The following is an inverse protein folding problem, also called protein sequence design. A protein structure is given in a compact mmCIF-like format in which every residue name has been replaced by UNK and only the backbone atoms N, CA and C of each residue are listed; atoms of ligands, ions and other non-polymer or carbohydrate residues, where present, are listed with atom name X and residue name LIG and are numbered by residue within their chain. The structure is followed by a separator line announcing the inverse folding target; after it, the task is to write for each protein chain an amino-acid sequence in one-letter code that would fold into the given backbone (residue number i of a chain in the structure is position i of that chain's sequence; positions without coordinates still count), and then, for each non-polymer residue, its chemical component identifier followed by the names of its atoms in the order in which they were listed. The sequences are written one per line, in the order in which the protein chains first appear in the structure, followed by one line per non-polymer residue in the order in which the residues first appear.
data_IF_852886071264
#
_entry.id   IF_852886071264
#
_cell.length_a   1.000
_cell.length_b   1.000
_cell.length_c   1.000
_cell.angle_alpha   90.00
_cell.angle_beta   90.00
_cell.angle_gamma   90.00
#
_symmetry.space_group_name_H-M   'P 1'
#
loop_
_entity.id
_entity.type
_entity.pdbx_description
1 polymer ?
#
# COMPACT_ATOMS: atom_id res chain seq x y z
N UNK A 1 -0.31 -2.21 -9.07
CA UNK A 1 -1.46 -2.98 -10.03
C UNK A 1 -0.68 -3.93 -11.36
N UNK A 2 -0.48 -5.43 -11.04
CA UNK A 2 -0.10 -5.57 -12.22
C UNK A 2 -0.49 -6.22 -13.41
N UNK A 3 0.11 -5.42 -14.61
CA UNK A 3 -0.81 -5.10 -15.46
C UNK A 3 -0.48 -6.52 -16.47
N UNK A 4 -1.02 -7.57 -16.68
CA UNK A 4 -1.15 -8.78 -17.33
C UNK A 4 -0.88 -7.77 -18.84
N UNK A 5 -0.26 -8.39 -19.84
CA UNK A 5 -0.51 -8.81 -21.39
C UNK A 5 -1.79 -9.26 -21.82
N UNK A 6 -2.49 -8.55 -22.23
CA UNK A 6 -3.85 -9.51 -22.84
C UNK A 6 -3.07 -10.82 -24.42
N UNK A 7 -4.07 -11.69 -24.05
CA UNK A 7 -4.04 -12.83 -24.86
C UNK A 7 -5.39 -13.66 -24.83
N UNK A 8 -5.62 -13.77 -26.12
CA UNK A 8 -6.35 -14.31 -26.91
C UNK A 8 -6.53 -16.11 -26.89
N UNK A 9 -6.91 -17.04 -26.80
CA UNK A 9 -6.87 -18.25 -26.71
C UNK A 9 -8.60 -19.21 -28.03
N UNK A 10 -7.84 -19.44 -29.16
CA UNK A 10 -9.22 -20.01 -29.62
C UNK A 10 -8.30 -21.18 -30.26
N UNK A 11 -9.59 -22.47 -30.35
CA UNK A 11 -9.33 -23.54 -30.18
C UNK A 11 -8.55 -24.22 -31.67
N UNK A 12 -8.54 -23.35 -32.65
CA UNK A 12 -7.88 -23.66 -33.78
C UNK A 12 -6.54 -22.74 -34.61
N UNK A 13 -6.64 -21.88 -33.64
CA UNK A 13 -5.14 -20.86 -33.99
C UNK A 13 -4.09 -21.08 -32.81
N UNK A 14 -4.40 -21.47 -31.64
CA UNK A 14 -3.54 -21.34 -30.59
C UNK A 14 -4.00 -20.26 -29.81
N UNK A 15 -2.89 -19.74 -29.34
CA UNK A 15 -2.57 -18.68 -28.77
C UNK A 15 -2.17 -17.27 -29.05
N UNK A 16 -2.82 -16.32 -29.18
CA UNK A 16 -2.78 -14.88 -30.39
C UNK A 16 -2.46 -13.80 -28.87
N UNK A 17 -1.31 -13.51 -29.32
CA UNK A 17 -0.74 -12.28 -28.57
C UNK A 17 -1.44 -10.82 -29.28
N UNK A 18 -2.67 -10.47 -27.95
CA UNK A 18 -3.04 -9.31 -28.28
C UNK A 18 -2.49 -7.85 -27.86
N UNK A 19 -0.59 -7.82 -27.36
CA UNK A 19 -0.39 -6.68 -27.47
C UNK A 19 0.44 -6.57 -25.85
N UNK A 20 1.72 -5.98 -25.63
CA UNK A 20 2.85 -6.04 -24.99
C UNK A 20 2.32 -4.75 -23.69
N UNK A 21 2.89 -4.36 -22.92
CA UNK A 21 2.67 -3.79 -22.11
C UNK A 21 4.05 -2.53 -22.05
N UNK A 22 3.99 -1.75 -23.00
CA UNK A 22 5.40 -0.68 -23.62
C UNK A 22 4.97 0.14 -22.96
N UNK A 23 4.14 1.11 -22.72
CA UNK A 23 3.67 2.69 -22.35
C UNK A 23 3.24 2.70 -20.96
N UNK A 24 3.63 3.47 -19.92
CA UNK A 24 2.66 4.25 -18.73
C UNK A 24 1.29 4.19 -18.97
N UNK A 25 0.25 3.92 -17.90
CA UNK A 25 -0.78 4.64 -18.16
C UNK A 25 -1.22 5.93 -18.09
N UNK A 26 -2.44 6.26 -19.55
CA UNK A 26 -2.39 8.08 -19.52
C UNK A 26 -3.83 8.17 -19.25
N UNK A 27 -4.18 9.03 -18.38
CA UNK A 27 -5.36 9.77 -17.80
C UNK A 27 -5.90 9.91 -19.82
N UNK A 28 -7.47 9.56 -19.61
CA UNK A 28 -8.10 10.42 -20.51
C UNK A 28 -8.35 11.57 -21.04
N UNK A 29 -8.10 12.08 -22.41
CA UNK A 29 -8.10 13.87 -22.90
C UNK A 29 -9.60 14.10 -22.14
N UNK A 30 -10.31 13.75 -22.10
CA UNK A 30 -11.77 14.12 -21.55
C UNK A 30 -12.10 13.01 -20.13
N UNK A 31 -12.35 13.12 -19.60
CA UNK A 31 -12.95 12.62 -18.12
C UNK A 31 -11.70 12.40 -17.43
N UNK A 32 -12.16 11.31 -16.51
CA UNK A 32 -11.63 10.57 -15.32
C UNK A 32 -10.46 9.27 -15.39
N UNK A 33 -11.25 8.71 -16.43
CA UNK A 33 -11.01 7.87 -16.53
C UNK A 33 -8.91 7.38 -17.17
N UNK A 34 -8.66 5.94 -17.08
CA UNK A 34 -7.41 5.58 -17.02
C UNK A 34 -7.11 4.99 -18.50
N UNK A 35 -6.42 5.03 -19.22
CA UNK A 35 -6.30 4.41 -20.76
C UNK A 35 -4.99 3.54 -20.19
N UNK A 36 -4.74 2.68 -21.19
CA UNK A 36 -3.60 1.72 -21.15
C UNK A 36 -3.62 1.47 -22.98
N UNK A 37 -2.45 1.65 -23.40
CA UNK A 37 -2.50 0.71 -24.72
C UNK A 37 -0.97 -0.19 -25.19
N UNK A 38 -1.74 -1.50 -25.02
CA UNK A 38 -0.81 -2.55 -25.38
C UNK A 38 -0.79 -2.33 -26.49
N UNK A 39 0.13 -2.44 -27.66
CA UNK A 39 1.22 -2.65 -29.06
C UNK A 39 2.12 -4.04 -28.89
N UNK A 40 2.31 -3.95 -30.35
CA UNK A 40 3.40 -5.24 -30.58
C UNK A 40 2.56 -6.55 -30.09
N UNK A 41 1.49 -6.19 -30.80
CA UNK A 41 0.85 -7.80 -30.20
C UNK A 41 1.16 -9.27 -31.62
N UNK A 42 1.04 -10.03 -31.99
CA UNK A 42 0.39 -10.88 -33.12
C UNK A 42 0.07 -9.83 -34.15
N UNK A 43 0.86 -10.18 -35.39
CA UNK A 43 0.54 -10.07 -37.04
C UNK A 43 -0.43 -10.04 -37.60
N UNK A 44 -1.59 -9.04 -38.02
CA UNK A 44 -2.28 -8.81 -38.40
C UNK A 44 -2.89 -9.46 -39.65
N UNK A 45 -3.97 -9.71 -40.17
CA UNK A 45 -4.31 -10.28 -41.75
C UNK A 45 -3.69 -9.66 -42.78
N UNK A 46 -3.84 -8.31 -42.69
CA UNK A 46 -2.48 -7.43 -43.30
C UNK A 46 -1.35 -7.14 -43.76
N UNK A 47 -0.48 -7.92 -42.61
CA UNK A 47 0.11 -8.04 -42.85
C UNK A 47 1.62 -7.26 -42.39
N UNK A 48 0.83 -6.01 -41.96
CA UNK A 48 1.44 -4.59 -41.91
C UNK A 48 1.36 -4.40 -40.46
N UNK A 49 0.40 -4.55 -40.02
CA UNK A 49 0.56 -3.78 -38.67
C UNK A 49 0.19 -5.24 -37.70
N UNK A 50 0.35 -4.49 -36.50
CA UNK A 50 0.31 -5.48 -35.20
C UNK A 50 -1.00 -5.35 -34.10
N UNK A 51 -1.54 -6.39 -33.63
CA UNK A 51 -2.60 -6.22 -32.75
C UNK A 51 -2.53 -5.13 -32.14
N UNK A 52 -3.44 -4.18 -31.39
CA UNK A 52 -3.10 -3.56 -30.60
C UNK A 52 -4.32 -3.61 -29.14
N UNK A 53 -4.44 -3.48 -28.23
CA UNK A 53 -5.43 -3.41 -27.13
C UNK A 53 -5.40 -2.21 -26.81
N UNK A 54 -6.78 -1.95 -26.60
CA UNK A 54 -6.87 -0.02 -25.49
C UNK A 54 -7.59 -0.74 -24.57
N UNK A 55 -7.39 -0.79 -23.24
CA UNK A 55 -7.63 -0.86 -22.20
C UNK A 55 -8.49 0.26 -21.46
N UNK A 56 -9.65 0.79 -21.10
CA UNK A 56 -10.12 1.81 -20.47
C UNK A 56 -10.79 1.47 -19.25
N UNK A 57 -9.72 1.87 -17.99
CA UNK A 57 -10.28 1.91 -16.67
C UNK A 57 -11.34 2.72 -16.49
N UNK A 58 -12.34 2.63 -15.60
CA UNK A 58 -13.51 3.49 -15.51
C UNK A 58 -13.50 3.38 -14.13
N UNK A 59 -13.78 4.46 -12.90
CA UNK A 59 -13.86 4.36 -11.48
C UNK A 59 -15.49 3.45 -11.04
N UNK A 60 -15.44 2.47 -10.68
CA UNK A 60 -16.28 2.09 -9.85
C UNK A 60 -15.83 1.79 -8.39
N UNK A 61 -16.27 2.48 -7.81
CA UNK A 61 -16.19 2.21 -6.16
C UNK A 61 -16.91 1.03 -5.19
N UNK A 62 -15.82 0.42 -4.77
CA UNK A 62 -16.49 -0.82 -4.37
C UNK A 62 -15.95 -2.36 -5.51
N UNK A 63 -15.79 -1.69 -6.36
CA UNK A 63 -15.86 -3.09 -7.37
C UNK A 63 -14.16 -3.31 -7.64
N UNK A 64 -13.77 -4.50 -7.18
CA UNK A 64 -12.07 -4.75 -7.32
C UNK A 64 -11.93 -6.23 -8.12
N UNK A 65 -13.28 -7.15 -8.14
CA UNK A 65 -13.10 -8.79 -9.07
C UNK A 65 -14.10 -8.76 -9.91
N UNK A 66 -14.20 -7.58 -10.49
CA UNK A 66 -14.69 -7.46 -12.12
C UNK A 66 -13.68 -7.93 -13.01
N UNK A 67 -13.82 -7.98 -14.44
CA UNK A 67 -13.21 -8.82 -15.62
C UNK A 67 -13.56 -7.72 -16.36
N UNK A 68 -12.51 -7.21 -17.04
CA UNK A 68 -12.24 -6.05 -18.04
C UNK A 68 -13.57 -6.95 -18.93
N UNK A 69 -14.29 -5.81 -19.80
CA UNK A 69 -15.65 -6.30 -20.83
C UNK A 69 -14.95 -5.39 -22.26
N UNK A 70 -15.22 -6.54 -23.52
CA UNK A 70 -14.64 -6.28 -24.91
C UNK A 70 -15.98 -5.56 -25.21
N UNK A 71 -15.49 -4.73 -25.39
CA UNK A 71 -16.44 -3.23 -26.18
C UNK A 71 -16.62 -3.25 -27.72
N UNK A 72 -15.50 -3.22 -28.53
CA UNK A 72 -15.32 -3.50 -29.97
C UNK A 72 -14.12 -3.97 -30.02
N UNK A 73 -13.94 -4.50 -31.49
CA UNK A 73 -13.02 -4.94 -32.03
C UNK A 73 -13.24 -4.31 -33.54
N UNK A 74 -12.10 -3.78 -34.18
CA UNK A 74 -11.85 -3.06 -35.06
C UNK A 74 -12.14 -4.04 -36.57
N UNK A 75 -12.84 -3.63 -37.72
CA UNK A 75 -13.26 -4.64 -38.69
C UNK A 75 -12.12 -5.33 -39.52
N UNK A 76 -11.28 -5.09 -39.14
CA UNK A 76 -9.73 -5.91 -39.84
C UNK A 76 -9.29 -6.70 -38.77
N UNK A 77 -9.69 -6.44 -37.18
CA UNK A 77 -9.41 -7.98 -36.51
C UNK A 77 -8.41 -7.51 -35.22
N UNK A 78 -7.85 -5.87 -35.79
CA UNK A 78 -6.33 -5.55 -35.53
C UNK A 78 -6.46 -4.21 -33.69
N UNK A 79 -7.51 -3.97 -33.93
CA UNK A 79 -7.80 -3.26 -32.37
C UNK A 79 -8.59 -3.78 -31.41
N UNK A 80 -8.38 -3.94 -30.26
CA UNK A 80 -9.60 -4.38 -29.65
C UNK A 80 -9.59 -3.38 -28.79
N UNK A 81 -10.62 -2.96 -28.20
CA UNK A 81 -11.19 -2.26 -27.05
C UNK A 81 -11.83 -2.70 -25.92
N UNK A 82 -11.43 -2.32 -24.99
CA UNK A 82 -12.13 -3.15 -23.95
C UNK A 82 -11.98 -1.92 -22.53
N UNK A 83 -13.12 -2.21 -21.69
CA UNK A 83 -13.57 -1.59 -20.74
C UNK A 83 -13.54 -2.30 -19.31
N UNK A 84 -12.90 -1.89 -18.05
CA UNK A 84 -12.87 -2.00 -17.03
C UNK A 84 -13.40 -0.98 -15.93
N UNK A 85 -14.48 -1.50 -15.26
CA UNK A 85 -15.30 -1.10 -14.00
C UNK A 85 -14.46 -1.22 -12.55
N UNK A 86 -13.41 -0.69 -12.52
CA UNK A 86 -12.88 -1.24 -11.51
C UNK A 86 -12.77 0.20 -10.43
N UNK A 87 -12.51 -0.22 -9.12
CA UNK A 87 -12.18 0.71 -7.65
C UNK A 87 -10.73 0.90 -7.71
N UNK A 88 -9.48 0.38 -8.60
CA UNK A 88 -8.57 0.85 -8.87
C UNK A 88 -8.02 1.79 -9.76
N UNK A 89 -9.16 2.24 -10.59
CA UNK A 89 -9.39 3.26 -11.39
C UNK A 89 -9.74 4.84 -10.59
N UNK A 90 -10.36 4.86 -9.47
CA UNK A 90 -10.62 5.80 -8.73
C UNK A 90 -9.33 6.46 -8.34
N UNK A 91 -9.63 8.22 -7.97
CA UNK A 91 -8.75 8.69 -7.95
C UNK A 91 -8.71 8.15 -6.36
N UNK A 92 -7.12 8.09 -5.80
CA UNK A 92 -6.63 7.96 -4.49
C UNK A 92 -6.21 9.11 -3.68
N UNK A 93 -7.61 8.91 -2.28
CA UNK A 93 -7.21 10.23 -1.66
C UNK A 93 -6.80 9.43 0.12
N UNK A 94 -5.94 10.68 0.55
CA UNK A 94 -5.96 10.22 1.63
C UNK A 94 -6.69 10.42 2.74
N UNK A 95 -7.35 9.44 3.23
CA UNK A 95 -8.58 9.41 4.38
C UNK A 95 -8.24 8.97 5.62
N UNK A 96 -8.90 9.34 6.72
CA UNK A 96 -8.55 9.33 8.02
C UNK A 96 -9.40 8.52 8.76
N UNK A 97 -9.36 7.81 9.87
CA UNK A 97 -9.99 7.09 10.87
C UNK A 97 -10.08 7.38 12.30
N UNK A 98 -10.73 6.72 13.22
CA UNK A 98 -10.27 6.79 14.46
C UNK A 98 -10.67 5.12 15.21
N UNK A 99 -10.70 5.23 16.70
CA UNK A 99 -11.46 4.35 16.98
C UNK A 99 -10.58 2.45 16.73
N UNK A 100 -9.10 3.00 16.37
CA UNK A 100 -7.94 1.93 15.70
C UNK A 100 -8.32 1.61 14.35
N UNK A 101 -9.33 1.77 13.65
CA UNK A 101 -9.98 1.91 12.28
C UNK A 101 -9.88 2.75 11.26
N UNK A 102 -9.78 2.20 9.92
CA UNK A 102 -9.73 3.54 9.16
C UNK A 102 -10.39 2.79 7.33
N UNK A 103 -10.92 3.44 7.04
CA UNK A 103 -11.91 2.98 6.14
C UNK A 103 -11.57 3.08 4.38
N UNK A 104 -11.42 2.72 3.58
CA UNK A 104 -10.94 2.77 2.52
C UNK A 104 -12.35 3.12 1.37
N UNK A 105 -13.19 4.00 1.17
CA UNK A 105 -14.29 4.05 0.71
C UNK A 105 -14.45 3.63 -0.58
N UNK A 106 -13.36 3.99 -1.72
CA UNK A 106 -13.27 3.38 -3.13
C UNK A 106 -13.16 2.11 -3.19
N UNK A 107 -12.00 1.49 -2.24
CA UNK A 107 -12.21 -0.01 -2.56
C UNK A 107 -13.46 -0.38 -1.97
N UNK A 108 -14.15 -0.10 -0.78
CA UNK A 108 -15.23 -0.53 -0.05
C UNK A 108 -14.58 -1.68 1.19
N UNK A 109 -13.01 -0.67 1.77
CA UNK A 109 -12.30 -2.20 3.06
C UNK A 109 -12.31 -1.06 4.42
N UNK A 110 -12.60 -2.04 5.61
CA UNK A 110 -12.26 -1.04 6.50
C UNK A 110 -11.06 -1.95 7.01
N UNK A 111 -10.21 -1.35 7.50
CA UNK A 111 -8.95 -1.69 8.29
C UNK A 111 -9.13 -1.56 10.03
N UNK A 112 -8.66 -2.35 10.42
CA UNK A 112 -9.25 -2.53 12.34
C UNK A 112 -7.91 -3.10 12.69
N UNK A 113 -7.19 -2.22 13.59
CA UNK A 113 -5.36 -2.41 13.97
C UNK A 113 -5.84 -2.83 15.20
N UNK A 114 -7.00 -2.71 16.17
CA UNK A 114 -7.18 -2.81 17.67
C UNK A 114 -6.69 -4.22 17.62
N UNK A 115 -6.51 -5.45 17.09
CA UNK A 115 -5.93 -6.72 17.14
C UNK A 115 -4.00 -6.65 17.16
N UNK A 116 -3.67 -5.60 17.17
CA UNK A 116 -2.35 -5.43 17.34
C UNK A 116 -1.90 -4.43 18.80
N UNK A 117 -3.27 -3.94 18.72
CA UNK A 117 -3.29 -2.67 20.47
C UNK A 117 -2.82 -3.57 21.75
N UNK A 118 -1.87 -3.82 22.29
CA UNK A 118 -1.65 -4.72 23.52
C UNK A 118 -2.30 -3.98 24.76
N UNK A 119 -3.33 -4.88 25.41
CA UNK A 119 -4.17 -4.93 26.62
C UNK A 119 -3.20 -4.36 27.49
N UNK A 120 -3.95 -3.53 28.29
CA UNK A 120 -3.16 -2.90 30.00
C UNK A 120 -2.19 -2.35 29.91
N UNK A 121 -1.87 -2.00 28.62
CA UNK A 121 -0.51 -0.69 29.10
C UNK A 121 0.26 -1.83 28.06
N UNK A 122 0.27 -3.16 27.66
CA UNK A 122 1.43 -3.89 27.14
C UNK A 122 2.58 -3.09 25.54
N UNK A 123 3.16 -3.92 25.38
CA UNK A 123 4.46 -3.01 24.48
C UNK A 123 4.84 -4.20 23.35
N UNK A 124 4.97 -3.65 22.16
CA UNK A 124 6.24 -4.17 21.24
C UNK A 124 7.63 -3.65 21.62
N UNK A 125 8.48 -4.10 22.29
CA UNK A 125 10.34 -3.88 22.58
C UNK A 125 11.02 -3.69 21.18
N UNK A 126 11.06 -2.91 20.96
CA UNK A 126 12.94 -2.84 19.85
C UNK A 126 13.91 -2.24 20.49
N UNK A 127 15.13 -3.11 20.09
CA UNK A 127 16.47 -2.71 20.69
C UNK A 127 16.93 -2.33 18.95
N UNK A 128 17.68 -1.13 19.17
CA UNK A 128 18.33 -0.41 18.17
C UNK A 128 19.52 0.16 18.52
N UNK A 129 20.93 0.05 18.58
CA UNK A 129 22.38 0.58 19.16
C UNK A 129 22.16 0.40 20.58
N UNK A 130 22.05 1.27 21.34
CA UNK A 130 21.86 1.34 22.65
C UNK A 130 20.92 2.25 23.44
N UNK A 131 19.25 1.82 22.66
CA UNK A 131 18.43 2.28 22.77
C UNK A 131 17.24 0.90 23.29
N UNK A 132 16.15 1.09 23.79
CA UNK A 132 15.12 0.36 23.83
C UNK A 132 13.98 1.14 23.62
N UNK A 133 12.98 0.70 22.72
CA UNK A 133 11.79 1.21 22.28
C UNK A 133 10.51 0.84 22.09
N UNK A 134 9.74 1.09 23.20
CA UNK A 134 8.35 0.43 23.88
C UNK A 134 7.33 1.51 23.03
N UNK A 135 6.59 0.15 22.27
CA UNK A 135 5.70 1.04 21.36
C UNK A 135 4.20 0.21 21.41
N UNK A 136 3.26 0.95 21.86
CA UNK A 136 1.76 0.34 21.42
C UNK A 136 0.82 1.01 20.63
N UNK A 137 -0.15 0.08 19.75
CA UNK A 137 -1.02 0.50 19.01
C UNK A 137 -1.91 1.40 19.25
N UNK A 138 -2.44 2.17 19.15
CA UNK A 138 -3.60 2.74 19.10
C UNK A 138 -4.02 3.46 21.02
N UNK A 139 -3.09 3.32 22.12
CA UNK A 139 -2.91 3.23 23.11
C UNK A 139 -1.36 3.79 23.73
N UNK A 140 -1.75 3.92 25.16
CA UNK A 140 -0.47 3.92 25.74
C UNK A 140 0.16 3.05 26.10
N UNK A 141 1.83 3.14 26.53
CA UNK A 141 2.62 2.56 26.74
C UNK A 141 2.43 2.59 28.46
N UNK A 142 2.50 1.47 28.98
CA UNK A 142 2.93 1.42 30.62
C UNK A 142 4.45 0.36 30.40
N UNK A 143 5.59 1.24 30.28
CA UNK A 143 6.80 0.54 30.63
C UNK A 143 7.23 1.48 32.27
N UNK A 144 8.09 0.53 32.84
CA UNK A 144 8.03 1.46 34.05
C UNK A 144 9.10 2.46 34.00
N UNK A 145 9.85 3.19 33.05
CA UNK A 145 10.63 4.19 32.73
C UNK A 145 8.99 5.55 32.28
N UNK A 146 8.83 4.66 31.22
CA UNK A 146 7.86 5.93 30.09
C UNK A 146 6.42 6.44 30.47
N UNK A 147 6.51 7.62 30.29
CA UNK A 147 5.57 8.50 30.71
C UNK A 147 4.26 8.02 30.32
N UNK A 148 3.05 8.34 31.12
CA UNK A 148 2.11 7.69 31.59
C UNK A 148 0.79 8.01 29.72
N UNK A 149 1.33 8.97 29.08
CA UNK A 149 0.72 9.26 28.08
C UNK A 149 0.98 8.85 26.91
N UNK A 150 2.71 8.42 26.90
CA UNK A 150 3.44 7.80 25.57
C UNK A 150 2.46 6.96 24.74
N UNK A 151 2.42 6.85 23.39
CA UNK A 151 2.27 5.89 22.22
C UNK A 151 3.18 4.97 22.42
N UNK A 152 4.76 5.83 22.48
CA UNK A 152 6.30 5.28 22.12
C UNK A 152 6.79 6.07 22.80
N UNK A 153 7.84 5.15 23.39
CA UNK A 153 8.94 5.79 24.06
C UNK A 153 10.64 5.30 24.04
N UNK A 154 11.29 5.87 24.33
CA UNK A 154 13.07 5.18 23.87
C UNK A 154 13.30 5.33 25.42
N UNK A 155 14.28 4.46 25.56
CA UNK A 155 15.06 4.17 27.14
C UNK A 155 15.95 3.72 26.98
N UNK A 156 17.01 3.88 27.91
CA UNK A 156 18.38 3.96 28.01
C UNK A 156 18.52 4.04 29.72
N UNK A 157 19.06 5.18 30.10
CA UNK A 157 19.13 5.41 31.54
C UNK A 157 18.20 6.57 31.68
N UNK A 158 17.86 7.30 30.77
CA UNK A 158 16.65 8.42 31.05
C UNK A 158 15.39 8.15 29.66
N UNK A 159 14.60 8.26 29.96
CA UNK A 159 13.44 7.73 29.38
C UNK A 159 12.68 9.05 28.39
N UNK A 160 12.30 9.19 27.40
CA UNK A 160 11.87 9.78 26.68
C UNK A 160 10.37 9.77 25.76
N UNK A 161 9.40 10.23 25.77
CA UNK A 161 8.29 10.30 25.29
C UNK A 161 8.35 10.57 23.93
N UNK A 162 8.38 9.63 22.54
CA UNK A 162 8.23 10.10 21.29
C UNK A 162 6.69 10.53 20.82
N UNK A 163 5.97 10.69 21.42
CA UNK A 163 4.64 11.23 20.97
C UNK A 163 3.36 10.63 21.95
N UNK A 164 2.58 11.12 22.11
CA UNK A 164 0.87 10.64 23.26
C UNK A 164 0.08 10.04 22.11
N UNK A 165 0.05 8.77 23.14
CA UNK A 165 -1.34 7.82 22.46
C UNK A 165 -2.12 8.50 21.67
N UNK A 166 -2.68 7.85 20.48
CA UNK A 166 -3.85 8.34 19.88
C UNK A 166 -4.41 6.93 19.45
N UNK A 167 -5.78 7.27 18.74
CA UNK A 167 -5.72 5.61 18.06
C UNK A 167 -6.31 6.44 16.39
N UNK A 168 -6.19 7.62 16.00
CA UNK A 168 -5.97 8.69 15.08
C UNK A 168 -5.19 7.41 13.42
N UNK A 169 -5.98 6.86 12.68
CA UNK A 169 -5.05 6.25 11.41
C UNK A 169 -5.40 6.77 10.02
N UNK A 170 -4.45 7.11 9.92
CA UNK A 170 -4.43 7.80 8.17
C UNK A 170 -4.17 6.59 7.00
N UNK A 171 -4.89 6.31 5.98
CA UNK A 171 -4.78 5.30 5.13
C UNK A 171 -4.32 6.45 3.60
N UNK A 172 -3.30 5.80 2.73
CA UNK A 172 -3.19 6.55 1.60
C UNK A 172 -2.26 5.41 0.38
N UNK A 173 -2.88 4.42 -0.64
CA UNK A 173 -2.46 3.57 -1.04
C UNK A 173 -1.31 2.14 -0.41
N UNK A 174 -3.03 1.77 0.13
CA UNK A 174 -2.17 0.28 0.78
C UNK A 174 -1.61 0.77 2.05
N UNK A 175 -0.87 1.91 2.57
CA UNK A 175 -0.29 2.44 3.68
C UNK A 175 -0.95 2.71 4.65
N UNK A 176 -1.24 2.02 5.60
CA UNK A 176 -1.52 2.25 7.21
C UNK A 176 -0.90 3.31 7.64
N UNK A 177 -1.14 4.45 8.70
CA UNK A 177 0.01 5.37 9.05
C UNK A 177 -0.62 5.83 10.12
N UNK A 178 -0.08 5.61 11.55
CA UNK A 178 -0.35 6.43 13.12
C UNK A 178 0.51 7.17 13.34
N UNK A 179 0.74 8.15 13.61
CA UNK A 179 1.08 9.26 13.95
C UNK A 179 1.19 9.68 15.64
N UNK A 180 2.33 9.46 16.75
CA UNK A 180 2.51 9.98 17.36
C UNK A 180 2.99 11.42 17.61
N UNK A 181 2.31 12.77 18.31
CA UNK A 181 3.12 13.69 18.31
C UNK A 181 3.37 14.23 20.04
N UNK A 182 3.35 15.44 20.14
CA UNK A 182 3.84 16.01 21.60
C UNK A 182 4.88 15.22 22.46
N UNK A 183 5.45 14.26 22.04
CA UNK A 183 6.61 13.82 22.84
C UNK A 183 7.12 14.80 23.36
N UNK A 184 8.26 14.27 24.58
CA UNK A 184 9.42 15.10 25.08
C UNK A 184 10.43 16.02 24.50
N UNK A 185 10.69 16.68 24.63
CA UNK A 185 11.43 17.94 24.32
C UNK A 185 12.88 17.66 23.81
N UNK A 186 13.33 17.70 22.63
CA UNK A 186 14.67 17.48 22.48
C UNK A 186 15.53 18.13 22.51
N UNK A 187 16.89 17.89 22.92
CA UNK A 187 18.01 18.76 23.36
C UNK A 187 18.52 19.70 22.21
N UNK A 188 17.51 20.43 21.82
CA UNK A 188 18.38 21.84 20.32
C UNK A 188 17.59 22.72 20.89
N UNK A 189 18.16 23.65 20.41
CA UNK A 189 17.63 24.96 20.69
C UNK A 189 16.57 25.92 20.07
N UNK A 190 15.73 24.89 19.58
CA UNK A 190 14.44 24.78 19.25
C UNK A 190 13.28 23.78 19.79
N UNK A 191 13.70 23.41 21.06
CA UNK A 191 12.59 22.49 22.46
C UNK A 191 11.78 21.62 21.28
N UNK A 192 12.33 21.40 20.23
CA UNK A 192 11.38 20.63 19.05
C UNK A 192 11.11 19.13 19.81
N UNK A 193 9.32 18.99 19.88
CA UNK A 193 8.86 17.69 20.23
C UNK A 193 8.70 16.55 19.53
N UNK A 194 9.24 15.15 20.08
CA UNK A 194 9.63 14.32 19.67
C UNK A 194 8.09 13.91 18.43
N UNK A 195 8.44 13.08 18.03
CA UNK A 195 7.46 12.35 17.16
C UNK A 195 7.47 11.30 16.42
N UNK A 196 6.88 10.58 16.68
CA UNK A 196 6.60 8.91 15.93
C UNK A 196 5.34 8.65 14.76
N UNK A 197 6.52 7.72 13.43
CA UNK A 197 5.31 7.17 12.56
C UNK A 197 5.36 6.30 12.58
N UNK A 198 4.09 5.30 12.66
CA UNK A 198 4.39 4.00 12.68
C UNK A 198 3.74 3.94 11.12
N UNK A 199 4.12 3.09 10.10
CA UNK A 199 3.57 2.71 9.19
C UNK A 199 3.39 1.09 8.84
N UNK A 200 2.17 0.60 8.70
CA UNK A 200 1.57 -0.24 8.43
C UNK A 200 1.43 -1.13 6.92
N UNK A 201 1.61 -2.19 6.78
CA UNK A 201 2.24 -3.10 5.23
C UNK A 201 1.26 -4.27 5.86
N UNK A 202 0.84 -4.61 4.44
CA UNK A 202 -0.28 -5.99 4.64
C UNK A 202 0.95 -6.77 4.05
N UNK A 203 1.48 -8.18 4.76
CA UNK A 203 1.61 -9.40 4.35
C UNK A 203 1.00 -10.25 4.70
N UNK A 204 0.33 -11.44 4.26
CA UNK A 204 -0.66 -12.22 4.30
C UNK A 204 -0.03 -13.52 5.28
N UNK A 205 1.45 -13.60 5.71
CA UNK A 205 2.04 -14.82 6.23
C UNK A 205 2.50 -14.40 7.36
N UNK A 206 2.52 -13.15 7.96
CA UNK A 206 3.30 -12.62 9.26
C UNK A 206 2.79 -12.77 10.58
N UNK A 207 1.45 -12.95 10.39
CA UNK A 207 0.47 -12.73 12.15
C UNK A 207 0.55 -11.32 12.66
N UNK A 208 0.75 -10.97 13.48
CA UNK A 208 0.66 -10.11 14.53
C UNK A 208 2.38 -8.85 13.96
N UNK A 209 3.35 -9.44 13.26
CA UNK A 209 4.36 -9.26 12.77
C UNK A 209 4.89 -8.83 13.74
N UNK A 210 6.59 -7.81 13.59
CA UNK A 210 7.01 -7.49 14.70
C UNK A 210 7.74 -6.25 14.03
N UNK A 211 7.55 -5.26 14.73
CA UNK A 211 8.05 -3.82 14.04
C UNK A 211 9.51 -4.09 14.03
N UNK A 212 9.99 -3.04 13.13
CA UNK A 212 11.29 -2.84 12.49
C UNK A 212 11.80 -1.44 12.08
N UNK A 213 12.76 -1.00 12.66
CA UNK A 213 13.51 0.39 12.07
C UNK A 213 13.38 0.88 10.88
N UNK A 214 12.61 1.77 10.06
CA UNK A 214 13.42 2.61 8.58
C UNK A 214 14.48 3.46 8.99
N UNK A 215 15.61 3.34 8.36
CA UNK A 215 16.74 3.77 7.74
C UNK A 215 16.69 4.61 6.58
N UNK A 216 16.85 5.95 6.73
CA UNK A 216 16.11 6.75 5.67
C UNK A 216 17.07 6.85 4.58
N UNK A 217 17.92 5.68 4.42
CA UNK A 217 18.99 5.58 3.42
C UNK A 217 18.24 4.86 2.29
N UNK A 218 17.37 3.90 2.38
CA UNK A 218 16.89 2.95 1.63
C UNK A 218 15.99 2.77 0.41
N UNK A 219 15.16 4.33 0.88
CA UNK A 219 14.32 4.54 -0.08
C UNK A 219 14.39 4.44 -1.68
N UNK A 220 15.74 4.61 -2.04
CA UNK A 220 15.63 4.25 -3.39
C UNK A 220 15.93 2.57 -3.53
N UNK A 221 16.36 2.24 -2.89
CA UNK A 221 16.75 0.37 -3.15
C UNK A 221 15.65 -0.50 -2.81
N UNK A 222 14.91 -0.21 -1.86
CA UNK A 222 13.65 -1.46 -1.41
C UNK A 222 12.47 -1.09 -2.33
N UNK A 223 12.38 0.01 -2.91
CA UNK A 223 11.22 0.20 -3.72
C UNK A 223 11.47 -0.45 -4.94
N UNK A 224 12.66 -0.67 -5.10
CA UNK A 224 12.90 -1.27 -6.76
C UNK A 224 13.37 -2.58 -6.75
N UNK A 225 13.39 -3.29 -5.15
CA UNK A 225 13.78 -4.49 -4.81
C UNK A 225 12.13 -5.79 -4.76
N UNK A 226 11.17 -4.46 -3.95
CA UNK A 226 9.65 -5.22 -4.12
C UNK A 226 9.26 -5.20 -5.34
N UNK A 227 9.74 -4.50 -6.25
CA UNK A 227 9.54 -4.31 -8.00
C UNK A 227 9.75 -5.41 -8.77
N UNK A 228 10.70 -6.31 -8.00
CA UNK A 228 11.77 -7.35 -8.88
C UNK A 228 11.72 -8.81 -8.15
N UNK A 229 10.33 -9.22 -7.47
CA UNK A 229 10.04 -10.39 -7.62
C UNK A 229 9.32 -11.68 -8.47
N UNK A 230 10.30 -12.50 -9.00
CA UNK A 230 9.88 -12.50 -10.33
C UNK A 230 8.54 -13.49 -10.26
N UNK A 231 8.23 -13.50 -11.93
CA UNK A 231 6.92 -13.51 -12.31
C UNK A 231 6.39 -14.85 -12.42
N UNK A 232 5.54 -15.65 -11.02
CA UNK A 232 4.77 -16.40 -11.15
C UNK A 232 3.55 -16.61 -10.68
N UNK A 233 2.33 -16.55 -11.26
CA UNK A 233 0.95 -17.51 -11.06
C UNK A 233 -0.12 -16.79 -10.12
N UNK A 234 -1.17 -16.34 -10.71
CA UNK A 234 -2.40 -16.29 -9.72
C UNK A 234 -2.54 -15.73 -8.61
N UNK A 235 -1.44 -14.58 -7.83
CA UNK A 235 -1.65 -14.10 -6.38
C UNK A 235 -2.17 -12.99 -6.04
N UNK A 236 -2.81 -12.42 -7.13
CA UNK A 236 -3.74 -11.14 -7.11
C UNK A 236 -4.92 -11.41 -5.94
N UNK A 237 -5.98 -12.73 -6.21
CA UNK A 237 -7.12 -12.73 -4.96
C UNK A 237 -6.91 -13.49 -3.99
N UNK A 238 -6.14 -13.75 -3.65
CA UNK A 238 -5.86 -14.29 -2.54
C UNK A 238 -4.81 -13.16 -1.59
N UNK A 239 -4.02 -12.56 -1.93
CA UNK A 239 -3.84 -11.23 -1.26
C UNK A 239 -4.14 -10.27 -0.96
N UNK A 240 -5.30 -9.81 -1.94
CA UNK A 240 -6.27 -8.87 -1.09
C UNK A 240 -7.34 -9.49 -0.45
N UNK A 241 -7.86 -10.64 -0.53
CA UNK A 241 -8.21 -10.83 0.92
C UNK A 241 -7.68 -11.52 2.04
N UNK A 242 -6.27 -12.04 1.57
CA UNK A 242 -5.65 -12.22 3.01
C UNK A 242 -5.21 -10.90 3.73
N UNK A 243 -5.21 -9.86 3.09
CA UNK A 243 -4.74 -8.32 3.94
C UNK A 243 -5.74 -8.48 4.74
N UNK A 244 -7.13 -8.43 4.91
CA UNK A 244 -8.87 -8.24 5.63
C UNK A 244 -8.03 -9.10 6.96
N UNK A 245 -7.33 -10.20 7.03
CA UNK A 245 -7.23 -10.26 8.33
C UNK A 245 -6.01 -9.98 9.51
N UNK A 246 -4.78 -9.45 8.32
CA UNK A 246 -3.59 -9.57 9.27
C UNK A 246 -2.89 -8.46 8.71
N UNK A 247 -3.15 -7.13 8.99
CA UNK A 247 -2.05 -6.00 8.95
C UNK A 247 -0.89 -6.09 10.11
N UNK A 248 0.48 -5.99 9.40
CA UNK A 248 1.57 -6.21 9.96
C UNK A 248 2.26 -4.61 10.04
N UNK A 249 2.31 -3.74 11.83
CA UNK A 249 3.70 -3.18 12.12
C UNK A 249 4.98 -3.61 11.04
N UNK A 250 4.94 -3.48 9.68
CA UNK A 250 6.29 -3.76 9.25
C UNK A 250 7.56 -2.15 9.96
N UNK A 251 6.97 -1.29 9.94
CA UNK A 251 8.21 -0.16 10.13
C UNK A 251 7.69 1.24 10.80
N UNK A 252 8.78 1.14 11.58
CA UNK A 252 8.55 2.30 12.45
C UNK A 252 9.32 3.23 12.40
N UNK A 253 9.11 4.59 11.78
CA UNK A 253 9.97 5.83 11.89
C UNK A 253 9.84 7.06 12.54
N UNK A 254 11.04 7.15 13.59
CA UNK A 254 10.81 8.28 14.61
C UNK A 254 11.68 9.29 13.75
N UNK A 255 10.69 10.33 14.09
CA UNK A 255 10.80 11.74 13.31
C UNK A 255 11.55 12.46 14.54
N UNK A 256 12.65 12.02 15.32
CA UNK A 256 13.78 13.01 15.61
C UNK A 256 14.43 13.91 14.24
N UNK A 257 14.39 15.22 14.12
CA UNK A 257 14.81 15.63 13.70
C UNK A 257 16.51 15.64 13.65
N UNK A 258 17.04 14.92 12.08
CA UNK A 258 18.27 14.54 11.88
C UNK A 258 19.79 15.31 12.72
N UNK A 259 20.28 14.60 13.70
CA UNK A 259 21.50 14.60 13.33
C UNK A 259 22.39 13.30 13.19
#
# INVERSE_FOLDING_TARGET
MFLLSPCASDKKLGAISLGSFLSSPQKTKVGNDIRLVYTEGSVCSDKKTKIQTILTLKCKPGDLESAPVLRSVSSDGCVYEMEWYTAAACVLSKVQGDDCRVEDPQAGFSFDLSPLSKADGGFYNLTSDHYDYYINVCGPVKAASCPENAGACQSEKSSWSLGEANSRLSYYDGLIQLTYSNGSQYNNKGHTLRSTLISFLCDPEAGAGKPEFQIDNVWYQSLHEVDRLPAYASVGHLSLLACFTTYIMKKFKYHSLFR
#
